data_IF_531542884253
#
_entry.id   IF_531542884253
#
_cell.length_a   1.000
_cell.length_b   1.000
_cell.length_c   1.000
_cell.angle_alpha   90.00
_cell.angle_beta   90.00
_cell.angle_gamma   90.00
#
_symmetry.space_group_name_H-M   'P 1'
#
loop_
_entity.id
_entity.type
_entity.pdbx_description
1 polymer ?
#
# COMPACT_ATOMS: atom_id res chain seq x y z
N UNK A 1 50.43 -19.08 10.84
CA UNK A 1 49.19 -19.53 9.80
C UNK A 1 48.96 -18.03 8.60
N UNK A 2 49.14 -18.22 7.50
CA UNK A 2 48.09 -16.92 6.66
C UNK A 2 47.11 -16.90 6.72
N UNK A 3 46.70 -15.27 6.56
CA UNK A 3 44.97 -14.79 7.34
C UNK A 3 44.72 -14.95 5.63
N UNK A 4 43.66 -15.80 5.70
CA UNK A 4 42.70 -16.06 3.77
C UNK A 4 42.04 -14.34 4.12
N UNK A 5 42.87 -13.69 2.92
CA UNK A 5 42.24 -12.96 1.67
C UNK A 5 40.91 -13.03 1.31
N UNK A 6 39.83 -12.42 1.98
CA UNK A 6 38.45 -12.65 1.76
C UNK A 6 38.48 -11.61 0.13
N UNK A 7 38.00 -11.88 -1.21
CA UNK A 7 37.74 -11.77 -2.34
C UNK A 7 37.06 -10.41 -2.18
N UNK A 8 37.32 -9.37 -3.11
CA UNK A 8 36.57 -8.13 -2.84
C UNK A 8 35.38 -8.37 -3.20
N UNK A 9 34.04 -8.04 -2.41
CA UNK A 9 32.88 -7.93 -3.67
C UNK A 9 32.79 -6.94 -4.77
N UNK A 10 32.29 -7.62 -5.59
CA UNK A 10 31.72 -7.07 -6.98
C UNK A 10 30.61 -6.13 -6.60
N UNK A 11 29.85 -6.40 -5.84
CA UNK A 11 28.56 -5.57 -5.77
C UNK A 11 28.90 -3.96 -5.66
N UNK A 12 28.88 -3.46 -6.57
CA UNK A 12 28.71 -1.54 -7.01
C UNK A 12 28.26 -1.11 -6.08
N UNK A 13 29.04 -0.24 -5.38
CA UNK A 13 29.05 0.75 -3.75
C UNK A 13 28.53 1.43 -4.35
N UNK A 14 27.26 2.11 -4.25
CA UNK A 14 25.99 3.01 -4.56
C UNK A 14 27.00 4.19 -4.40
N UNK A 15 27.48 5.45 -5.20
CA UNK A 15 28.25 6.33 -4.61
C UNK A 15 27.47 7.16 -3.71
N UNK A 16 28.00 7.83 -3.14
CA UNK A 16 27.80 9.22 -2.38
C UNK A 16 26.47 9.96 -2.68
N UNK A 17 26.80 10.21 -3.94
CA UNK A 17 25.81 11.02 -4.53
C UNK A 17 24.66 10.67 -4.82
N UNK A 18 24.07 9.40 -5.37
CA UNK A 18 23.01 8.43 -5.61
C UNK A 18 22.32 8.17 -4.54
N UNK A 19 23.06 7.59 -3.25
CA UNK A 19 22.58 7.84 -1.24
C UNK A 19 21.53 9.09 -1.09
N UNK A 20 22.73 10.50 -1.09
CA UNK A 20 22.05 11.26 -0.91
C UNK A 20 20.52 12.01 -1.72
N UNK A 21 20.97 11.44 -3.32
CA UNK A 21 19.74 11.90 -4.03
C UNK A 21 18.23 10.95 -3.70
N UNK A 22 18.96 9.43 -3.14
CA UNK A 22 17.51 8.75 -2.98
C UNK A 22 17.34 9.13 -1.25
N UNK A 23 17.69 9.85 -0.36
CA UNK A 23 17.43 10.03 0.83
C UNK A 23 16.87 11.60 0.64
N UNK A 24 16.83 12.49 -0.54
CA UNK A 24 16.41 13.80 -0.86
C UNK A 24 15.07 13.26 -1.29
N UNK A 25 14.82 12.16 -2.09
CA UNK A 25 13.43 11.73 -3.10
C UNK A 25 12.77 11.46 -1.67
N UNK A 26 12.90 10.46 -1.21
CA UNK A 26 12.23 10.15 0.24
C UNK A 26 11.94 11.10 1.39
N UNK A 27 12.88 12.47 1.65
CA UNK A 27 12.13 13.46 2.37
C UNK A 27 10.99 14.44 1.71
N UNK A 28 11.37 14.10 0.23
CA UNK A 28 9.95 15.18 -0.63
C UNK A 28 8.87 13.88 -0.51
N UNK A 29 8.82 12.91 -0.30
CA UNK A 29 7.98 12.26 -0.36
C UNK A 29 7.10 12.34 1.34
N UNK A 30 8.10 11.60 2.37
CA UNK A 30 7.83 12.46 3.79
C UNK A 30 7.11 13.50 3.80
N UNK A 31 7.41 14.34 3.61
CA UNK A 31 6.27 15.92 3.44
C UNK A 31 5.62 15.74 2.88
N UNK A 32 5.39 15.43 1.61
CA UNK A 32 3.88 15.49 0.81
C UNK A 32 3.03 14.99 1.63
N UNK A 33 3.67 13.21 1.89
CA UNK A 33 2.06 12.88 2.40
C UNK A 33 1.87 13.52 3.93
N UNK A 34 2.50 14.01 4.93
CA UNK A 34 2.44 14.53 5.87
C UNK A 34 1.56 16.12 5.35
N UNK A 35 1.89 17.20 4.17
CA UNK A 35 1.15 17.59 3.77
C UNK A 35 -0.43 17.73 2.89
N UNK A 36 -0.59 16.30 2.58
CA UNK A 36 -1.94 15.81 2.34
C UNK A 36 -2.38 15.75 3.39
N UNK A 37 -2.10 15.06 4.49
CA UNK A 37 -2.92 14.78 6.00
C UNK A 37 -3.50 16.34 6.55
N UNK A 38 -2.31 17.31 6.27
CA UNK A 38 -2.91 18.42 6.92
C UNK A 38 -3.80 19.40 6.30
N UNK A 39 -3.59 19.15 4.57
CA UNK A 39 -4.36 20.37 3.92
C UNK A 39 -5.05 20.15 2.17
N UNK A 40 -4.80 18.56 2.61
CA UNK A 40 -5.67 17.85 2.09
C UNK A 40 -4.99 17.79 0.32
N UNK A 41 -5.50 17.39 -0.63
CA UNK A 41 -4.99 16.90 -2.13
C UNK A 41 -5.26 18.65 -2.32
N UNK A 42 -6.37 19.27 -2.56
CA UNK A 42 -6.77 20.38 -3.40
C UNK A 42 -5.53 21.59 -3.10
N UNK A 43 -5.27 21.62 -1.70
CA UNK A 43 -4.43 22.66 -1.27
C UNK A 43 -2.76 22.53 -1.09
N UNK A 44 -2.56 21.12 -1.90
CA UNK A 44 -1.36 20.68 -1.86
C UNK A 44 -0.71 21.36 -2.86
N UNK A 45 0.64 21.74 -3.22
CA UNK A 45 1.33 22.65 -3.64
C UNK A 45 3.03 22.34 -3.78
N UNK A 46 3.53 22.33 -4.71
CA UNK A 46 5.02 22.49 -5.51
C UNK A 46 5.88 23.34 -3.94
N UNK A 47 4.97 24.93 -4.44
CA UNK A 47 5.61 25.21 -3.43
C UNK A 47 5.74 25.44 -2.23
N UNK A 48 4.56 24.46 -1.35
CA UNK A 48 4.02 24.53 -0.22
C UNK A 48 5.36 22.83 0.18
N UNK A 49 5.25 22.37 -0.52
CA UNK A 49 6.05 21.37 -0.50
C UNK A 49 7.98 21.59 0.17
N UNK A 50 7.94 22.56 -1.01
CA UNK A 50 9.81 23.04 -1.19
C UNK A 50 9.70 23.92 0.22
N UNK A 51 8.39 24.84 0.41
CA UNK A 51 9.23 25.31 1.76
C UNK A 51 8.79 24.86 2.86
N UNK A 52 8.53 23.74 3.15
CA UNK A 52 8.19 22.85 4.57
C UNK A 52 9.49 22.03 4.46
N UNK A 53 10.41 21.91 3.24
CA UNK A 53 11.66 21.15 2.95
C UNK A 53 12.72 22.34 3.49
N UNK A 54 12.55 23.46 3.13
CA UNK A 54 13.49 24.87 3.42
C UNK A 54 14.60 24.86 1.92
N UNK A 55 13.95 24.61 0.84
CA UNK A 55 14.57 23.83 -0.38
C UNK A 55 13.97 25.48 -1.44
N UNK A 56 14.29 25.52 -2.26
CA UNK A 56 14.18 25.95 -3.68
C UNK A 56 13.32 25.27 -4.38
N UNK A 57 11.91 26.11 -4.95
CA UNK A 57 11.09 25.38 -6.16
C UNK A 57 11.77 24.36 -7.36
N UNK A 58 12.78 25.43 -7.55
CA UNK A 58 13.42 24.65 -8.98
C UNK A 58 14.43 23.28 -8.26
N UNK A 59 14.91 23.38 -7.19
CA UNK A 59 15.92 22.04 -6.63
C UNK A 59 14.82 20.71 -6.52
N UNK A 60 13.10 21.07 -6.22
CA UNK A 60 12.47 20.39 -5.89
C UNK A 60 11.99 20.00 -7.10
N UNK A 61 12.24 20.40 -8.47
CA UNK A 61 11.98 20.38 -9.85
C UNK A 61 12.60 19.65 -10.65
N UNK A 62 13.66 19.26 -9.56
CA UNK A 62 15.09 18.53 -10.52
C UNK A 62 14.57 16.65 -9.98
N UNK A 63 13.81 16.39 -8.70
CA UNK A 63 13.83 15.05 -8.25
C UNK A 63 11.99 14.69 -9.26
N UNK A 64 11.22 16.10 -9.20
CA UNK A 64 10.10 15.31 -9.69
C UNK A 64 9.07 16.98 -9.88
N UNK A 65 9.10 16.76 -11.47
CA UNK A 65 9.10 18.15 -12.47
C UNK A 65 7.42 18.74 -12.23
N UNK A 66 6.74 18.13 -11.21
CA UNK A 66 5.46 18.40 -10.86
C UNK A 66 4.60 17.69 -9.65
N UNK A 67 3.58 18.78 -9.67
CA UNK A 67 2.55 18.18 -8.33
C UNK A 67 2.45 16.17 -8.77
N UNK A 68 2.03 16.16 -10.05
CA UNK A 68 1.68 14.47 -10.36
C UNK A 68 2.20 13.35 -10.07
N UNK A 69 3.78 14.05 -10.72
CA UNK A 69 5.03 13.01 -10.74
C UNK A 69 5.34 12.58 -9.19
N UNK A 70 4.73 13.72 -8.06
CA UNK A 70 5.44 13.33 -6.60
C UNK A 70 4.34 12.69 -6.00
N UNK A 71 2.80 12.85 -6.25
CA UNK A 71 1.41 12.24 -5.82
C UNK A 71 1.88 10.18 -6.55
N UNK A 72 2.19 10.58 -7.96
CA UNK A 72 2.50 9.17 -8.55
C UNK A 72 3.70 8.06 -7.87
N UNK A 73 4.77 8.80 -7.60
CA UNK A 73 5.64 8.66 -6.54
C UNK A 73 5.19 7.62 -5.30
N UNK A 74 4.63 8.67 -4.64
CA UNK A 74 3.81 8.14 -3.06
C UNK A 74 3.22 7.26 -3.31
N UNK A 75 1.74 7.21 -4.25
CA UNK A 75 1.22 6.08 -4.83
C UNK A 75 1.87 4.28 -5.01
N UNK A 76 2.79 4.40 -5.62
CA UNK A 76 3.98 3.94 -6.06
C UNK A 76 4.53 2.87 -4.88
N UNK A 77 4.99 4.00 -3.68
CA UNK A 77 5.57 3.29 -2.24
C UNK A 77 4.50 2.55 -1.45
N UNK A 78 3.02 3.07 -1.69
CA UNK A 78 1.75 2.84 -0.98
C UNK A 78 1.64 1.28 -2.24
N UNK A 79 1.46 0.76 -3.19
CA UNK A 79 1.39 -0.16 -3.90
C UNK A 79 2.72 -1.07 -3.57
N UNK A 80 4.11 -0.80 -2.92
CA UNK A 80 5.12 -1.59 -2.82
C UNK A 80 4.27 -1.99 -1.45
N UNK A 81 4.09 -1.24 -0.62
CA UNK A 81 3.61 -1.98 0.56
C UNK A 81 2.60 -2.94 1.29
N UNK A 82 1.78 -2.49 -0.51
CA UNK A 82 0.70 -3.42 -0.35
C UNK A 82 1.08 -4.71 -0.97
N UNK A 83 1.98 -4.66 -2.09
CA UNK A 83 3.05 -5.91 -2.69
C UNK A 83 3.39 -7.00 -1.34
N UNK A 84 4.00 -6.09 -0.62
CA UNK A 84 4.60 -6.73 0.94
C UNK A 84 3.60 -7.10 1.55
N UNK A 85 2.45 -6.75 2.15
CA UNK A 85 1.42 -7.65 2.80
C UNK A 85 0.31 -8.25 1.82
N UNK A 86 0.61 -8.43 0.65
CA UNK A 86 -0.04 -9.67 0.21
C UNK A 86 1.62 -11.08 0.40
N UNK A 87 2.35 -10.95 0.72
CA UNK A 87 3.65 -11.96 0.82
C UNK A 87 3.79 -12.48 2.03
N UNK A 88 2.81 -11.43 3.30
CA UNK A 88 2.85 -11.89 4.31
C UNK A 88 0.84 -12.74 4.39
N UNK A 89 0.66 -12.16 3.93
CA UNK A 89 -0.65 -13.10 3.21
C UNK A 89 -0.43 -14.56 2.67
N UNK A 90 0.38 -14.76 1.72
CA UNK A 90 0.55 -15.66 1.47
C UNK A 90 1.55 -16.72 1.89
N UNK A 91 2.10 -16.15 3.27
CA UNK A 91 2.79 -16.78 4.32
C UNK A 91 1.19 -17.48 5.53
N UNK A 92 0.26 -16.08 5.34
CA UNK A 92 -0.81 -17.04 6.91
C UNK A 92 -1.63 -17.90 6.10
N UNK A 93 -2.23 -17.71 4.56
CA UNK A 93 -2.67 -18.69 3.94
C UNK A 93 -2.12 -20.36 4.25
N UNK A 94 -0.87 -20.82 4.53
CA UNK A 94 -0.09 -21.72 4.76
C UNK A 94 0.11 -22.03 6.26
N UNK A 95 0.14 -21.11 6.94
CA UNK A 95 0.06 -21.06 8.68
C UNK A 95 -1.49 -21.38 8.98
N UNK A 96 -2.44 -20.96 8.96
CA UNK A 96 -3.40 -20.82 9.02
C UNK A 96 -4.43 -21.82 9.70
N UNK A 97 -4.63 -22.72 10.67
CA UNK A 97 -5.73 -23.58 11.17
C UNK A 97 -6.85 -23.65 10.79
N UNK A 98 -7.93 -22.55 10.34
CA UNK A 98 -9.27 -22.42 9.47
C UNK A 98 -9.01 -20.99 8.52
N UNK A 99 -10.29 -21.79 7.78
CA UNK A 99 -10.62 -20.28 6.97
C UNK A 99 -11.03 -19.01 7.92
N UNK A 100 -11.84 -19.24 8.62
CA UNK A 100 -11.66 -17.92 9.69
C UNK A 100 -10.32 -17.23 10.09
N UNK A 101 -9.23 -17.93 10.86
CA UNK A 101 -8.02 -17.32 11.25
C UNK A 101 -7.53 -16.49 10.15
N UNK A 102 -7.22 -17.47 8.71
CA UNK A 102 -6.68 -16.76 7.34
C UNK A 102 -7.50 -15.15 7.04
N UNK A 103 -8.82 -15.67 6.97
CA UNK A 103 -10.13 -14.35 7.09
C UNK A 103 -9.49 -12.85 8.38
N UNK A 104 -9.03 -13.32 9.28
CA UNK A 104 -9.31 -12.25 10.43
C UNK A 104 -7.52 -12.12 10.48
N UNK A 105 -6.74 -12.70 9.96
CA UNK A 105 -5.52 -12.33 10.11
C UNK A 105 -5.12 -11.72 8.76
N UNK A 106 -5.69 -11.79 7.50
CA UNK A 106 -5.69 -11.27 6.30
C UNK A 106 -6.09 -9.62 6.26
N UNK A 107 -6.85 -9.32 7.11
CA UNK A 107 -7.57 -8.25 7.18
C UNK A 107 -7.05 -7.18 8.14
N UNK A 108 -6.63 -8.24 9.19
CA UNK A 108 -5.70 -7.06 10.40
C UNK A 108 -3.90 -7.01 9.20
N UNK A 109 -3.24 -8.04 8.50
CA UNK A 109 -2.55 -7.68 7.85
C UNK A 109 -2.76 -6.41 7.01
N UNK A 110 -3.88 -6.54 6.22
CA UNK A 110 -3.86 -4.94 5.01
C UNK A 110 -4.07 -4.03 6.00
N UNK A 111 -4.97 -3.57 7.23
CA UNK A 111 -5.40 -2.57 7.71
C UNK A 111 -4.05 -2.24 8.63
N UNK A 112 -2.84 -2.96 8.91
CA UNK A 112 -1.91 -2.24 9.25
C UNK A 112 -1.01 -1.55 7.95
N UNK A 113 -1.18 -1.99 6.77
CA UNK A 113 -1.06 -0.57 5.54
C UNK A 113 -1.32 0.20 6.06
N UNK A 114 -2.80 0.35 5.37
CA UNK A 114 -3.31 1.65 5.93
C UNK A 114 -3.15 2.93 6.99
N UNK A 115 -3.04 1.63 8.33
CA UNK A 115 -2.59 2.59 9.59
C UNK A 115 -1.08 3.13 9.41
N UNK A 116 -0.25 2.77 8.76
CA UNK A 116 0.83 2.92 8.02
C UNK A 116 1.25 4.55 7.35
N UNK A 117 -0.18 4.80 6.35
CA UNK A 117 0.53 5.11 5.37
C UNK A 117 -0.48 6.98 6.19
N UNK A 118 0.54 7.84 6.23
CA UNK A 118 0.50 9.00 5.86
C UNK A 118 -0.57 9.30 4.96
N UNK A 119 -1.28 10.33 4.78
CA UNK A 119 -1.71 10.95 3.37
C UNK A 119 -2.63 10.16 2.88
N UNK A 120 -3.19 8.89 3.14
CA UNK A 120 -3.55 7.93 2.19
C UNK A 120 -5.03 8.41 1.72
N UNK A 121 -5.78 8.98 2.68
CA UNK A 121 -7.25 9.42 2.10
C UNK A 121 -7.17 10.52 1.22
N UNK A 122 -6.50 11.92 1.04
CA UNK A 122 -6.30 12.88 0.59
C UNK A 122 -5.43 11.77 -0.79
N UNK A 123 -4.18 11.33 -0.89
CA UNK A 123 -4.26 10.39 -1.72
C UNK A 123 -4.81 9.32 -2.71
N UNK A 124 -5.55 9.38 -2.17
CA UNK A 124 -6.76 7.78 -2.90
C UNK A 124 -7.91 8.91 -3.55
N UNK A 125 -8.31 10.42 -3.27
CA UNK A 125 -9.04 11.15 -3.61
C UNK A 125 -7.94 11.58 -5.05
N UNK A 126 -6.73 12.09 -4.58
CA UNK A 126 -6.15 12.03 -5.91
C UNK A 126 -6.06 11.05 -7.10
N UNK A 127 -5.57 10.10 -6.59
CA UNK A 127 -5.61 8.73 -7.38
C UNK A 127 -7.40 8.94 -8.36
N UNK A 128 -8.63 8.82 -7.34
CA UNK A 128 -9.45 8.97 -8.33
C UNK A 128 -9.79 10.36 -9.50
N UNK A 129 -9.35 11.69 -8.76
CA UNK A 129 -9.45 13.05 -9.53
C UNK A 129 -8.26 13.02 -10.69
N UNK A 130 -6.98 12.38 -10.68
CA UNK A 130 -5.99 12.67 -11.52
C UNK A 130 -5.83 11.71 -12.56
N UNK A 131 -6.29 12.09 -13.21
CA UNK A 131 -6.33 11.28 -14.72
C UNK A 131 -4.85 9.94 -14.88
N UNK A 132 -3.87 10.89 -14.60
CA UNK A 132 -2.44 10.22 -15.06
C UNK A 132 -2.52 9.21 -13.83
N UNK A 133 -2.98 9.33 -12.84
CA UNK A 133 -2.58 8.39 -11.53
C UNK A 133 -3.40 6.82 -12.04
N UNK A 134 -4.48 7.07 -12.80
CA UNK A 134 -5.41 6.07 -13.08
C UNK A 134 -4.74 4.75 -13.08
N UNK A 135 -3.65 4.77 -13.93
CA UNK A 135 -2.94 3.18 -14.22
C UNK A 135 -2.42 2.43 -12.47
N UNK A 136 -2.17 3.27 -11.81
CA UNK A 136 -1.79 3.29 -10.66
C UNK A 136 -2.89 2.19 -10.04
N UNK A 137 -4.19 3.22 -10.02
CA UNK A 137 -5.02 2.35 -8.92
C UNK A 137 -5.68 0.69 -9.85
N UNK A 138 -5.53 0.59 -11.65
CA UNK A 138 -5.71 -0.51 -12.44
C UNK A 138 -4.59 -1.52 -11.57
N UNK A 139 -3.25 -1.31 -11.92
CA UNK A 139 -1.98 -2.19 -11.53
C UNK A 139 -2.00 -2.39 -10.17
N UNK A 140 -2.90 -1.57 -9.16
CA UNK A 140 -2.94 -2.47 -7.81
C UNK A 140 -4.12 -3.03 -7.85
N UNK A 141 -5.14 -3.02 -8.45
CA UNK A 141 -6.55 -3.97 -8.83
C UNK A 141 -6.11 -5.02 -8.95
N UNK A 142 -5.51 -5.22 -10.12
CA UNK A 142 -4.84 -6.29 -10.90
C UNK A 142 -4.29 -7.12 -9.71
N UNK A 143 -2.84 -6.56 -9.08
CA UNK A 143 -2.30 -6.48 -7.85
C UNK A 143 -2.78 -7.60 -7.05
N UNK A 144 -3.64 -6.89 -6.77
CA UNK A 144 -4.54 -7.67 -4.85
C UNK A 144 -5.25 -8.68 -5.63
N UNK A 145 -6.16 -8.52 -7.04
CA UNK A 145 -6.92 -9.91 -7.40
C UNK A 145 -6.12 -10.49 -7.83
N UNK A 146 -5.38 -10.59 -8.42
CA UNK A 146 -4.32 -11.87 -8.81
C UNK A 146 -3.91 -12.56 -7.90
N UNK A 147 -3.40 -12.33 -6.44
CA UNK A 147 -2.83 -12.77 -5.59
C UNK A 147 -3.41 -13.08 -4.62
N UNK A 148 -4.80 -12.72 -4.24
CA UNK A 148 -5.78 -12.78 -3.86
C UNK A 148 -6.62 -14.13 -4.00
N UNK A 149 -6.96 -14.64 -5.44
CA UNK A 149 -7.66 -15.61 -6.64
C UNK A 149 -6.68 -16.33 -6.18
N UNK A 150 -5.60 -16.58 -6.28
CA UNK A 150 -4.50 -17.35 -5.60
C UNK A 150 -4.55 -18.07 -4.47
N UNK A 151 -4.35 -17.22 -3.45
CA UNK A 151 -4.37 -17.79 -1.98
C UNK A 151 -5.77 -18.16 -1.88
N UNK A 152 -6.90 -17.77 -2.18
CA UNK A 152 -8.15 -18.41 -2.03
C UNK A 152 -8.12 -20.09 -2.17
N UNK A 153 -7.51 -20.31 -3.79
CA UNK A 153 -7.73 -21.64 -4.30
C UNK A 153 -6.52 -22.57 -2.78
N UNK A 154 -6.03 -21.83 -2.55
CA UNK A 154 -4.83 -22.38 -1.26
C UNK A 154 -5.60 -22.69 -0.08
N UNK A 155 -6.29 -21.79 0.50
CA UNK A 155 -7.16 -21.97 1.95
C UNK A 155 -8.44 -22.90 1.17
N UNK A 156 -9.04 -23.12 0.10
CA UNK A 156 -9.79 -24.66 -0.28
C UNK A 156 -11.01 -23.99 -0.30
N UNK A 157 -11.22 -22.59 -1.07
CA UNK A 157 -12.30 -21.83 -1.69
C UNK A 157 -12.16 -22.64 -3.32
N UNK A 158 -12.81 -23.38 -3.22
CA UNK A 158 -13.28 -23.90 -4.52
C UNK A 158 -14.18 -22.87 -5.60
N UNK A 159 -13.71 -22.72 -6.99
CA UNK A 159 -14.50 -22.33 -7.81
C UNK A 159 -13.40 -22.12 -9.56
N UNK A 160 -14.13 -21.73 -10.39
CA UNK A 160 -13.38 -21.20 -11.21
C UNK A 160 -12.21 -20.32 -11.27
N UNK A 161 -11.40 -19.92 -12.09
CA UNK A 161 -10.68 -18.84 -11.85
C UNK A 161 -11.52 -17.48 -12.20
N UNK A 162 -12.51 -17.22 -12.96
CA UNK A 162 -13.29 -16.04 -12.58
C UNK A 162 -14.08 -15.78 -11.73
N UNK A 163 -14.44 -17.12 -10.75
CA UNK A 163 -15.38 -17.31 -9.54
C UNK A 163 -14.06 -16.34 -8.23
N UNK A 164 -12.95 -17.42 -9.05
CA UNK A 164 -11.89 -16.60 -7.34
C UNK A 164 -11.50 -15.32 -7.93
N UNK A 165 -11.37 -14.76 -8.85
CA UNK A 165 -11.05 -12.93 -9.38
C UNK A 165 -12.09 -12.43 -8.94
N UNK A 166 -13.50 -12.90 -9.04
CA UNK A 166 -14.76 -12.15 -8.72
C UNK A 166 -15.01 -12.14 -7.29
N UNK A 167 -14.49 -12.91 -6.43
CA UNK A 167 -14.62 -13.18 -5.25
C UNK A 167 -13.25 -11.69 -4.41
N UNK A 168 -12.19 -12.19 -4.92
CA UNK A 168 -11.02 -11.34 -4.91
C UNK A 168 -11.18 -10.03 -4.76
N UNK A 169 -11.98 -9.47 -6.13
CA UNK A 169 -12.37 -7.98 -6.22
C UNK A 169 -13.04 -8.01 -5.11
N UNK A 170 -14.37 -8.56 -4.78
CA UNK A 170 -15.52 -8.36 -3.63
C UNK A 170 -14.24 -7.96 -2.27
N UNK A 171 -13.17 -9.08 -1.88
CA UNK A 171 -12.67 -8.84 -1.11
C UNK A 171 -11.47 -7.26 -0.86
N UNK A 172 -11.17 -6.98 -2.10
CA UNK A 172 -10.40 -5.85 -2.35
C UNK A 172 -11.30 -4.79 -1.73
N UNK A 173 -12.25 -4.68 -2.40
CA UNK A 173 -13.52 -3.72 -2.57
C UNK A 173 -13.78 -3.16 -0.83
N UNK A 174 -14.44 -4.27 -0.41
CA UNK A 174 -14.97 -4.24 1.05
C UNK A 174 -13.40 -3.85 2.17
N UNK A 175 -12.39 -4.33 1.95
CA UNK A 175 -11.33 -4.15 2.44
C UNK A 175 -10.95 -2.72 2.60
N UNK A 176 -10.68 -2.79 1.34
CA UNK A 176 -10.52 -0.93 0.63
C UNK A 176 -11.16 0.08 1.50
N UNK A 177 -12.89 0.01 1.13
CA UNK A 177 -14.06 1.10 1.81
C UNK A 177 -13.86 1.03 3.11
N UNK A 178 -13.46 -0.14 4.23
CA UNK A 178 -13.42 -0.02 5.18
C UNK A 178 -12.06 0.72 6.21
N UNK A 179 -11.13 0.00 5.43
CA UNK A 179 -9.97 0.42 5.66
C UNK A 179 -9.72 1.94 5.61
N UNK A 180 -9.91 2.46 4.52
CA UNK A 180 -10.15 4.41 4.56
C UNK A 180 -11.09 4.04 6.02
N UNK A 181 -12.30 3.99 6.25
CA UNK A 181 -12.72 4.26 7.69
C UNK A 181 -12.51 4.08 8.63
N UNK A 182 -11.80 3.03 8.49
CA UNK A 182 -11.07 2.81 10.38
C UNK A 182 -10.07 3.37 10.15
N UNK A 183 -8.98 4.11 9.54
CA UNK A 183 -7.85 5.06 9.55
C UNK A 183 -8.30 6.27 9.94
N UNK A 184 -9.52 7.03 9.31
CA UNK A 184 -10.56 8.00 9.68
C UNK A 184 -11.21 7.70 11.32
N UNK A 185 -11.64 7.03 11.90
CA UNK A 185 -12.26 6.91 13.09
C UNK A 185 -11.74 6.98 14.23
N UNK A 186 -11.95 7.34 15.47
CA UNK A 186 -11.30 7.55 16.66
C UNK A 186 -11.65 5.81 17.76
N UNK A 187 -10.92 5.38 18.33
CA UNK A 187 -10.16 4.16 18.53
C UNK A 187 -11.51 3.45 18.77
N UNK A 188 -12.68 3.82 19.48
CA UNK A 188 -13.56 2.83 19.94
C UNK A 188 -14.40 2.62 18.57
N UNK A 189 -14.69 3.70 17.81
CA UNK A 189 -15.94 3.47 16.37
C UNK A 189 -14.67 2.23 15.74
N UNK A 190 -13.13 3.18 15.38
CA UNK A 190 -12.72 2.04 14.41
C UNK A 190 -12.55 0.77 15.14
N UNK A 191 -12.72 -0.05 16.23
CA UNK A 191 -12.45 -1.18 16.49
C UNK A 191 -13.51 -1.97 15.82
N UNK A 192 -14.89 -1.57 16.37
CA UNK A 192 -16.33 -1.83 15.97
C UNK A 192 -16.25 -2.17 14.49
N UNK A 193 -16.02 -0.79 13.20
CA UNK A 193 -15.82 -0.71 12.35
C UNK A 193 -14.70 -2.24 11.80
N UNK A 194 -13.56 -2.55 12.11
CA UNK A 194 -12.65 -3.71 11.92
C UNK A 194 -13.27 -4.78 12.26
N UNK A 195 -14.00 -4.92 13.68
CA UNK A 195 -15.13 -6.07 14.14
C UNK A 195 -15.91 -6.39 12.93
N UNK A 196 -16.70 -5.96 12.42
CA UNK A 196 -17.56 -5.76 11.14
C UNK A 196 -17.06 -6.21 10.00
N UNK A 197 -15.44 -5.46 9.44
CA UNK A 197 -14.91 -5.82 8.39
C UNK A 197 -14.73 -7.49 8.70
N UNK A 198 -14.03 -8.21 9.53
CA UNK A 198 -13.47 -9.14 9.91
C UNK A 198 -14.81 -10.17 9.96
N UNK A 199 -16.07 -9.93 10.13
CA UNK A 199 -17.32 -10.54 9.83
C UNK A 199 -17.67 -10.69 8.57
N UNK A 200 -17.46 -9.61 8.20
CA UNK A 200 -18.12 -9.32 6.20
C UNK A 200 -17.43 -10.82 5.53
N UNK A 201 -15.77 -10.00 5.38
CA UNK A 201 -14.78 -10.98 5.24
C UNK A 201 -15.08 -12.84 5.60
N UNK A 202 -14.96 -13.12 6.60
CA UNK A 202 -15.32 -14.51 6.78
C UNK A 202 -16.41 -15.14 6.20
N UNK A 203 -17.89 -14.40 6.55
CA UNK A 203 -19.10 -14.41 5.66
C UNK A 203 -18.89 -14.66 3.97
N UNK A 204 -17.95 -13.90 3.74
CA UNK A 204 -17.78 -13.61 2.20
C UNK A 204 -17.26 -15.10 1.58
N UNK A 205 -16.08 -15.60 2.55
CA UNK A 205 -15.01 -16.22 2.35
C UNK A 205 -16.11 -17.80 2.29
N UNK A 206 -16.69 -17.98 3.21
CA UNK A 206 -17.80 -18.90 4.03
C UNK A 206 -18.38 -19.68 3.02
N UNK A 207 -19.14 -18.50 2.69
CA UNK A 207 -20.22 -18.66 1.67
C UNK A 207 -19.85 -19.20 0.14
N UNK A 208 -18.69 -18.73 -0.26
CA UNK A 208 -17.59 -19.18 -1.40
C UNK A 208 -17.01 -20.65 -1.09
N UNK A 209 -17.13 -21.62 -0.41
CA UNK A 209 -16.69 -22.62 -0.08
C UNK A 209 -17.93 -23.80 -0.14
N UNK A 210 -18.67 -23.40 -0.18
CA UNK A 210 -20.32 -24.15 -0.33
C UNK A 210 -20.42 -24.59 -1.74
#
# INVERSE_FOLDING_TARGET
MPAKNKPPSLAARRTPTQARALERRQQILDITAQLLDEVGFDDLTTILIAKRLDISVGSLYHYFPNKKSVLHALASQWIEEVSLALNDIDTIADDAESLTEFSDLSVDRMILVYRRQQGILPLVQAIYSVPELRPLDEAHDELVINRMGKVFKRVDIQGTQVELDRLARSYLEVVHALALAIVWQKAPRAKRTLDDLKAMVNCLLTRSRS
#
